data_IF_976663790068
#
_entry.id   IF_976663790068
#
_cell.length_a   1.000
_cell.length_b   1.000
_cell.length_c   1.000
_cell.angle_alpha   90.00
_cell.angle_beta   90.00
_cell.angle_gamma   90.00
#
_symmetry.space_group_name_H-M   'P 1'
#
loop_
_entity.id
_entity.type
_entity.pdbx_description
1 polymer ?
#
# COMPACT_ATOMS: atom_id res chain seq x y z
N UNK A 1 -17.27 7.23 -19.39
CA UNK A 1 -16.75 8.51 -19.43
C UNK A 1 -18.09 9.68 -19.34
N UNK A 2 -19.29 9.76 -19.40
CA UNK A 2 -19.99 10.94 -19.84
C UNK A 2 -20.56 11.40 -18.34
N UNK A 3 -20.64 9.84 -17.77
CA UNK A 3 -20.96 9.69 -15.85
C UNK A 3 -20.05 10.77 -15.32
N UNK A 4 -18.96 10.43 -15.47
CA UNK A 4 -17.47 10.90 -14.47
C UNK A 4 -17.58 12.17 -14.69
N UNK A 5 -17.27 12.73 -16.24
CA UNK A 5 -17.83 14.09 -16.09
C UNK A 5 -18.98 15.03 -16.04
N UNK A 6 -20.38 14.39 -15.81
CA UNK A 6 -21.22 14.67 -15.20
C UNK A 6 -21.02 14.49 -13.72
N UNK A 7 -20.54 13.95 -13.09
CA UNK A 7 -20.36 13.96 -11.39
C UNK A 7 -19.28 15.18 -11.10
N UNK A 8 -18.66 15.37 -11.92
CA UNK A 8 -17.50 16.06 -11.28
C UNK A 8 -18.05 17.77 -12.13
N UNK A 9 -18.74 17.84 -12.75
CA UNK A 9 -19.23 19.28 -13.24
C UNK A 9 -20.66 19.11 -11.84
N UNK A 10 -21.32 18.36 -11.77
CA UNK A 10 -21.90 18.33 -10.43
C UNK A 10 -21.02 18.73 -8.95
N UNK A 11 -19.95 18.32 -9.22
CA UNK A 11 -19.23 18.23 -7.74
C UNK A 11 -18.86 20.31 -7.55
N UNK A 12 -18.99 20.92 -8.33
CA UNK A 12 -18.95 21.83 -8.75
C UNK A 12 -18.17 23.02 -7.51
N UNK A 13 -17.57 23.62 -7.15
CA UNK A 13 -16.30 24.41 -6.69
C UNK A 13 -15.34 23.62 -5.65
N UNK A 14 -15.80 22.27 -5.54
CA UNK A 14 -15.43 20.78 -4.38
C UNK A 14 -13.49 21.46 -4.87
N UNK A 15 -12.78 21.34 -3.67
CA UNK A 15 -11.41 21.25 -3.70
C UNK A 15 -11.18 20.28 -3.82
N UNK A 16 -11.23 18.79 -3.41
CA UNK A 16 -10.74 17.57 -3.80
C UNK A 16 -12.65 16.76 -4.12
N UNK A 17 -12.51 16.05 -4.82
CA UNK A 17 -13.24 14.83 -5.23
C UNK A 17 -12.58 13.29 -5.18
N UNK A 18 -13.28 12.67 -4.37
CA UNK A 18 -12.63 10.88 -4.02
C UNK A 18 -13.87 10.06 -4.72
N UNK A 19 -13.63 9.22 -5.88
CA UNK A 19 -13.84 8.13 -6.88
C UNK A 19 -13.69 7.00 -6.09
N UNK A 20 -14.41 6.18 -6.04
CA UNK A 20 -14.72 4.90 -5.47
C UNK A 20 -14.64 4.19 -6.88
N UNK A 21 -14.11 3.04 -7.21
CA UNK A 21 -13.89 2.65 -8.22
C UNK A 21 -14.66 1.01 -7.78
N UNK A 22 -14.41 0.22 -8.94
CA UNK A 22 -14.54 -1.36 -8.98
C UNK A 22 -13.33 -2.02 -8.81
N UNK A 23 -13.31 -3.37 -8.29
CA UNK A 23 -11.84 -3.60 -7.72
C UNK A 23 -11.44 -3.80 -9.31
N UNK A 24 -9.57 -4.00 -9.30
CA UNK A 24 -9.28 -4.42 -10.60
C UNK A 24 -9.64 -5.60 -10.96
N UNK A 25 -10.15 -5.73 -12.46
CA UNK A 25 -9.83 -7.20 -13.37
C UNK A 25 -8.67 -7.37 -14.08
N UNK A 26 -7.91 -7.90 -13.44
CA UNK A 26 -6.47 -8.14 -13.97
C UNK A 26 -6.67 -8.84 -15.23
N UNK A 27 -7.84 -9.58 -15.05
CA UNK A 27 -7.53 -11.08 -16.36
C UNK A 27 -8.47 -10.58 -17.57
N UNK A 28 -8.92 -9.16 -17.56
CA UNK A 28 -9.52 -8.35 -18.50
C UNK A 28 -8.07 -7.79 -19.62
N UNK A 29 -7.31 -7.05 -18.94
CA UNK A 29 -6.09 -6.25 -19.34
C UNK A 29 -6.45 -4.90 -20.01
N UNK A 30 -6.15 -4.50 -20.79
CA UNK A 30 -6.52 -3.23 -21.54
C UNK A 30 -8.03 -3.24 -21.36
N UNK A 31 -8.99 -4.05 -21.42
CA UNK A 31 -10.31 -4.12 -21.17
C UNK A 31 -10.85 -3.92 -20.15
N UNK A 32 -10.20 -3.24 -19.03
CA UNK A 32 -10.50 -3.45 -17.84
C UNK A 32 -11.28 -2.09 -17.79
N UNK A 33 -13.17 -1.85 -17.40
CA UNK A 33 -13.39 -0.75 -17.34
C UNK A 33 -12.57 0.17 -16.30
N UNK A 34 -12.09 0.46 -15.68
CA UNK A 34 -11.21 1.33 -15.09
C UNK A 34 -10.09 1.82 -16.32
N UNK A 35 -9.91 1.64 -17.00
CA UNK A 35 -9.11 2.27 -17.53
C UNK A 35 -10.22 3.30 -18.61
N UNK A 36 -11.52 3.50 -18.86
CA UNK A 36 -12.87 4.12 -19.43
C UNK A 36 -12.37 5.53 -18.47
N UNK A 37 -11.59 5.43 -17.11
CA UNK A 37 -11.75 7.13 -16.65
C UNK A 37 -10.76 7.34 -17.02
N UNK A 38 -9.76 6.96 -17.76
CA UNK A 38 -8.20 8.25 -18.00
C UNK A 38 -8.47 8.39 -19.43
N UNK A 39 -9.62 7.75 -20.26
CA UNK A 39 -9.47 7.97 -21.50
C UNK A 39 -9.57 9.53 -21.62
N UNK A 40 -10.08 10.50 -20.67
CA UNK A 40 -9.94 12.06 -20.55
C UNK A 40 -9.04 12.43 -19.66
N UNK A 41 -7.83 13.07 -20.11
CA UNK A 41 -6.86 13.62 -19.72
C UNK A 41 -6.73 15.21 -18.56
N UNK A 42 -7.59 15.53 -19.11
CA UNK A 42 -8.31 17.11 -18.90
C UNK A 42 -8.98 16.76 -17.62
N UNK A 43 -9.65 15.83 -17.15
CA UNK A 43 -9.96 14.89 -16.12
C UNK A 43 -9.08 15.17 -14.96
N UNK A 44 -7.85 15.40 -15.25
CA UNK A 44 -6.37 15.31 -14.37
C UNK A 44 -6.76 14.17 -12.96
N UNK A 45 -7.44 13.07 -13.81
CA UNK A 45 -7.66 12.46 -12.68
C UNK A 45 -6.69 11.53 -12.09
N UNK A 46 -5.60 11.57 -10.73
CA UNK A 46 -4.96 10.87 -10.18
C UNK A 46 -5.28 9.36 -9.68
N UNK A 47 -4.47 8.48 -9.53
CA UNK A 47 -4.94 6.97 -9.00
C UNK A 47 -3.99 6.61 -7.90
N UNK A 48 -5.01 6.44 -6.59
CA UNK A 48 -4.41 5.86 -5.32
C UNK A 48 -4.62 4.41 -5.51
N UNK A 49 -3.86 3.16 -5.05
CA UNK A 49 -3.97 1.59 -5.43
C UNK A 49 -4.18 1.98 -3.78
N UNK A 50 -5.03 0.80 -3.62
CA UNK A 50 -5.44 -0.01 -2.58
C UNK A 50 -5.15 -1.16 -2.67
N UNK A 51 -3.57 -1.75 -1.81
CA UNK A 51 -3.81 -3.38 -1.78
C UNK A 51 -3.52 -4.13 -0.57
N UNK A 52 -4.37 -4.92 -0.40
CA UNK A 52 -4.41 -5.65 0.81
C UNK A 52 -3.24 -6.68 1.28
N UNK A 53 -2.72 -6.37 3.02
CA UNK A 53 -1.54 -7.12 2.90
C UNK A 53 -2.39 -9.04 2.49
N UNK A 54 -3.07 -9.05 2.21
CA UNK A 54 -3.64 -10.54 2.59
C UNK A 54 -3.65 -11.31 1.15
N UNK A 55 -2.93 -10.28 0.10
CA UNK A 55 -2.93 -11.22 -1.01
C UNK A 55 -1.69 -11.84 -1.16
N UNK A 56 -1.85 -13.14 -2.07
CA UNK A 56 -0.63 -13.69 -2.42
C UNK A 56 -0.13 -13.70 -3.86
N UNK A 57 1.29 -14.46 -3.98
CA UNK A 57 2.24 -13.58 -4.81
C UNK A 57 1.81 -13.72 -6.08
N UNK A 58 1.10 -14.80 -6.59
CA UNK A 58 0.48 -14.96 -7.78
C UNK A 58 -0.56 -13.90 -8.39
N UNK A 59 -1.51 -13.04 -7.28
CA UNK A 59 -2.32 -12.31 -7.52
C UNK A 59 -1.92 -10.95 -7.66
N UNK A 60 -0.35 -10.90 -6.98
CA UNK A 60 -0.03 -9.48 -6.79
C UNK A 60 0.65 -9.01 -7.96
N UNK A 61 1.22 -10.53 -8.87
CA UNK A 61 2.01 -10.78 -10.01
C UNK A 61 0.78 -9.89 -11.30
N UNK A 62 -0.05 -10.67 -10.71
CA UNK A 62 -0.83 -10.29 -12.03
C UNK A 62 -1.95 -8.77 -12.15
N UNK A 63 -1.73 -7.95 -10.66
CA UNK A 63 -1.86 -7.09 -10.60
C UNK A 63 -1.00 -5.96 -10.89
N UNK A 64 0.14 -6.09 -10.93
CA UNK A 64 1.89 -5.71 -11.02
C UNK A 64 1.79 -5.18 -12.68
N UNK A 65 1.55 -6.30 -13.49
CA UNK A 65 1.16 -6.11 -14.91
C UNK A 65 -0.15 -4.97 -15.39
N UNK A 66 -0.90 -5.02 -14.13
CA UNK A 66 -2.29 -4.65 -14.29
C UNK A 66 -2.04 -3.31 -14.50
N UNK A 67 -1.49 -2.39 -13.01
CA UNK A 67 -1.06 -1.26 -12.85
C UNK A 67 -0.32 -0.68 -13.44
N UNK A 68 0.60 -1.41 -13.87
CA UNK A 68 1.56 -0.56 -14.98
C UNK A 68 0.93 0.51 -16.22
N UNK A 69 0.09 0.04 -16.30
CA UNK A 69 -1.05 0.88 -17.54
C UNK A 69 -1.88 2.09 -16.80
N UNK A 70 -2.12 2.11 -15.74
CA UNK A 70 -2.62 3.14 -14.91
C UNK A 70 -1.46 4.56 -14.33
N UNK A 71 -2.22 5.49 -14.16
CA UNK A 71 -1.20 7.13 -13.98
C UNK A 71 -1.52 7.04 -12.15
N UNK A 72 -0.82 5.89 -11.65
CA UNK A 72 -1.22 5.78 -10.06
C UNK A 72 -0.02 6.66 -9.49
N UNK A 73 -0.49 7.67 -8.73
CA UNK A 73 0.45 8.58 -8.01
C UNK A 73 0.60 8.20 -6.35
N UNK A 74 0.16 7.23 -5.80
CA UNK A 74 0.64 6.58 -4.61
C UNK A 74 0.00 5.04 -4.10
N UNK A 75 0.09 4.35 -3.01
CA UNK A 75 -0.63 3.12 -2.82
C UNK A 75 -0.27 3.20 -1.69
N UNK A 76 -1.72 2.39 -1.58
CA UNK A 76 -2.14 2.01 0.34
C UNK A 76 -1.93 0.61 0.41
N UNK A 77 -1.12 0.15 1.67
CA UNK A 77 -1.61 -0.93 2.40
C UNK A 77 -2.58 -1.31 3.19
N UNK A 78 -3.12 -2.23 2.75
CA UNK A 78 -5.05 -2.18 3.73
C UNK A 78 -4.55 -3.52 4.60
N UNK A 79 -5.05 -3.76 5.53
CA UNK A 79 -5.40 -5.25 6.25
C UNK A 79 -4.08 -5.40 6.74
N UNK A 80 -2.96 -4.45 6.98
CA UNK A 80 -1.52 -5.10 7.35
C UNK A 80 -1.34 -6.12 8.42
N UNK A 81 -2.60 -5.86 9.83
CA UNK A 81 -2.72 -6.79 10.97
C UNK A 81 -2.72 -8.28 10.28
N UNK A 82 -3.35 -8.91 9.16
CA UNK A 82 -3.54 -10.07 8.42
C UNK A 82 -2.67 -10.16 7.50
N UNK A 83 -1.26 -9.67 7.55
CA UNK A 83 -0.52 -10.11 6.14
C UNK A 83 -0.13 -10.82 5.67
N UNK A 84 -0.24 -11.61 4.62
CA UNK A 84 0.31 -13.33 4.44
C UNK A 84 1.28 -12.74 3.84
N UNK A 85 1.84 -11.69 3.28
CA UNK A 85 3.34 -11.35 2.53
C UNK A 85 3.15 -9.69 2.39
N UNK A 86 3.42 -9.38 3.86
CA UNK A 86 3.81 -7.56 3.78
C UNK A 86 5.09 -7.41 2.44
N UNK A 87 5.91 -8.28 2.29
CA UNK A 87 7.15 -8.22 1.83
C UNK A 87 6.78 -7.79 0.02
N UNK A 88 6.06 -8.84 -0.48
CA UNK A 88 5.98 -9.18 -1.84
C UNK A 88 5.23 -8.12 -1.90
N UNK A 89 4.49 -6.73 -1.29
CA UNK A 89 3.89 -6.03 -1.57
C UNK A 89 4.48 -4.75 -1.56
N UNK A 90 5.78 -4.62 -0.73
CA UNK A 90 6.50 -3.81 -0.61
C UNK A 90 7.62 -4.06 -1.71
N UNK A 91 7.98 -5.19 -2.51
CA UNK A 91 8.48 -5.34 -3.64
C UNK A 91 8.14 -5.06 -4.40
N UNK A 92 6.71 -5.34 -5.18
CA UNK A 92 6.29 -4.73 -5.72
C UNK A 92 5.80 -3.03 -6.19
N UNK A 93 5.55 -2.53 -5.12
CA UNK A 93 5.65 -0.50 -5.02
C UNK A 93 7.45 0.13 -4.84
N UNK A 94 8.54 -0.85 -4.65
CA UNK A 94 9.80 -0.64 -4.77
C UNK A 94 9.94 -0.98 -6.38
N UNK A 95 9.66 -2.15 -7.15
CA UNK A 95 10.41 -2.27 -7.95
C UNK A 95 8.89 -1.22 -9.65
N UNK A 96 8.42 -1.31 -8.87
CA UNK A 96 7.19 0.03 -9.65
C UNK A 96 7.37 1.17 -8.87
N UNK A 97 8.15 1.93 -8.60
CA UNK A 97 8.40 3.24 -8.52
C UNK A 97 7.27 3.96 -7.73
N UNK A 98 6.08 2.90 -7.29
CA UNK A 98 4.73 3.81 -6.95
C UNK A 98 5.12 3.80 -5.04
N UNK A 99 4.96 5.42 -4.70
CA UNK A 99 4.99 5.57 -3.62
C UNK A 99 4.21 5.29 -2.88
N UNK A 100 4.30 4.76 -1.48
CA UNK A 100 3.57 4.37 -0.14
C UNK A 100 2.97 5.29 0.69
N UNK A 101 2.02 5.64 0.22
CA UNK A 101 0.93 6.90 0.92
C UNK A 101 0.61 6.99 2.25
N UNK A 102 0.09 5.29 2.66
CA UNK A 102 -0.44 5.06 3.73
C UNK A 102 -0.58 3.83 4.31
N UNK A 103 -1.32 3.19 5.54
CA UNK A 103 -1.81 2.38 5.60
C UNK A 103 -2.20 2.08 6.53
N UNK A 104 -3.46 0.45 6.44
CA UNK A 104 -4.62 0.37 7.46
C UNK A 104 -4.43 -1.33 7.94
N UNK A 105 -4.69 -0.99 9.43
CA UNK A 105 -5.10 -2.27 9.85
C UNK A 105 -6.64 -2.31 10.26
N UNK A 106 -6.81 -3.08 10.65
CA UNK A 106 -8.33 -3.08 10.42
C UNK A 106 -9.06 -2.71 11.63
N UNK A 107 -8.08 -2.66 12.57
CA UNK A 107 -8.61 -1.39 14.11
C UNK A 107 -8.40 -0.21 14.30
N UNK A 108 -7.88 0.38 12.80
CA UNK A 108 -7.51 1.54 12.31
C UNK A 108 -8.75 2.41 12.24
N UNK A 109 -9.26 3.61 12.91
CA UNK A 109 -10.48 4.31 12.65
C UNK A 109 -9.92 5.78 11.30
N UNK A 110 -8.70 5.62 10.89
CA UNK A 110 -7.92 6.54 10.20
C UNK A 110 -6.73 5.63 9.68
N UNK A 111 -6.48 5.60 8.02
CA UNK A 111 -5.21 5.75 7.90
C UNK A 111 -3.85 6.28 8.01
N UNK A 112 -3.43 5.38 8.74
CA UNK A 112 -1.59 5.75 8.87
C UNK A 112 -0.99 6.45 7.88
N UNK A 113 -0.32 7.40 8.21
CA UNK A 113 0.55 8.08 7.13
C UNK A 113 1.91 6.98 7.29
N UNK A 114 2.60 6.66 6.66
CA UNK A 114 3.66 6.12 6.35
C UNK A 114 4.91 6.72 5.67
N UNK A 115 5.81 7.10 6.24
CA UNK A 115 6.79 7.85 5.59
C UNK A 115 8.50 6.97 5.73
N UNK A 116 9.04 7.03 4.67
CA UNK A 116 10.26 6.34 4.26
C UNK A 116 11.01 6.41 5.99
N UNK A 117 11.31 7.65 6.17
CA UNK A 117 12.78 8.17 7.55
C UNK A 117 11.42 7.56 9.08
N UNK A 118 10.32 7.57 8.69
CA UNK A 118 9.24 6.97 9.81
C UNK A 118 9.79 5.36 9.90
N UNK A 119 9.89 4.96 8.67
CA UNK A 119 10.07 2.93 8.88
C UNK A 119 11.54 2.88 9.33
N UNK A 120 12.84 3.80 8.60
CA UNK A 120 13.91 3.48 8.79
C UNK A 120 14.40 4.03 10.64
N UNK A 121 13.94 4.79 10.94
CA UNK A 121 13.80 5.19 12.22
C UNK A 121 13.26 3.96 13.08
N UNK A 122 12.09 3.26 12.84
CA UNK A 122 11.40 2.50 13.66
C UNK A 122 12.47 1.24 13.39
N UNK A 123 12.48 0.93 12.39
CA UNK A 123 13.74 -0.36 11.53
C UNK A 123 14.64 -0.31 12.61
N UNK A 124 15.94 1.08 12.67
CA UNK A 124 16.57 1.04 13.81
C UNK A 124 16.72 0.93 14.94
N UNK A 125 15.27 1.16 15.75
CA UNK A 125 15.17 1.25 17.34
C UNK A 125 15.11 -0.41 17.56
N UNK A 126 13.91 -0.71 16.35
CA UNK A 126 13.86 -2.57 17.12
C UNK A 126 14.74 -2.83 16.88
N UNK A 127 15.74 -2.98 15.83
CA UNK A 127 17.07 -3.66 15.95
C UNK A 127 18.04 -3.50 17.31
N UNK A 128 18.29 -2.13 17.52
CA UNK A 128 18.89 -1.81 18.76
C UNK A 128 18.59 -2.41 19.94
N UNK A 129 16.91 -2.54 20.29
CA UNK A 129 16.54 -3.02 21.36
C UNK A 129 16.60 -4.29 21.55
N UNK A 130 16.69 -5.48 20.11
CA UNK A 130 16.79 -6.61 19.75
C UNK A 130 18.19 -7.24 20.38
N UNK A 131 19.09 -6.13 20.09
CA UNK A 131 20.93 -6.52 20.15
C UNK A 131 20.83 -6.80 21.78
N UNK A 132 20.16 -5.24 22.51
CA UNK A 132 20.26 -5.34 23.86
C UNK A 132 19.64 -6.38 24.58
N UNK A 133 18.62 -6.82 24.08
CA UNK A 133 17.53 -8.04 25.03
C UNK A 133 18.57 -9.10 24.84
N UNK A 134 18.99 -9.64 23.42
CA UNK A 134 20.27 -10.41 23.36
C UNK A 134 21.23 -10.48 24.23
N UNK A 135 21.55 -9.52 24.62
CA UNK A 135 22.97 -9.12 25.43
C UNK A 135 22.32 -9.95 26.83
N UNK A 136 21.51 -8.98 27.35
CA UNK A 136 20.82 -9.50 28.76
C UNK A 136 20.35 -10.79 29.03
N UNK A 137 20.16 -11.64 27.94
CA UNK A 137 19.93 -13.05 27.97
C UNK A 137 21.45 -13.94 28.04
N UNK A 138 21.89 -13.52 27.41
CA UNK A 138 23.54 -14.09 27.02
C UNK A 138 23.94 -13.91 28.35
N UNK A 139 23.73 -12.60 29.53
CA UNK A 139 24.08 -12.15 30.66
C UNK A 139 24.23 -13.39 31.67
N UNK A 140 22.41 -13.68 31.66
CA UNK A 140 21.48 -13.92 32.57
C UNK A 140 21.92 -15.67 32.45
N UNK A 141 22.36 -16.21 31.64
CA UNK A 141 22.46 -18.03 30.79
C UNK A 141 24.00 -17.97 31.53
N UNK A 142 24.66 -17.11 31.86
CA UNK A 142 25.81 -17.22 32.63
C UNK A 142 26.32 -18.06 33.64
N UNK A 143 25.04 -17.54 34.98
CA UNK A 143 25.17 -17.58 35.88
C UNK A 143 24.51 -19.30 36.37
N UNK A 144 23.96 -20.28 35.55
CA UNK A 144 23.85 -21.24 35.98
C UNK A 144 24.97 -22.74 36.26
N UNK A 145 25.61 -22.20 36.58
CA UNK A 145 26.91 -23.59 36.85
C UNK A 145 27.67 -23.48 37.97
N UNK A 146 26.78 -23.00 38.93
CA UNK A 146 28.00 -23.83 40.08
C UNK A 146 26.83 -24.57 41.45
N UNK A 147 27.57 -26.36 41.37
CA UNK A 147 26.72 -27.20 42.33
C UNK A 147 27.86 -27.91 42.32
#
# INVERSE_FOLDING_TARGET
MLEARLCLKRSGRRKKVIIETCDLIPALGMNDPIFDLFDDQELGIEVISVLPATHQAEILKSIDLHIKHLPISGAIISRVSDAVSLGAILDMFILTEIPLVGMSRQSDSVLQQVTSNGLIKLAKKLARERVEENRLVSMSSGYSKTA
#
